data_IF_832278465213
#
_entry.id   IF_832278465213
#
_cell.length_a   1.000
_cell.length_b   1.000
_cell.length_c   1.000
_cell.angle_alpha   90.00
_cell.angle_beta   90.00
_cell.angle_gamma   90.00
#
_symmetry.space_group_name_H-M   'P 1'
#
loop_
_entity.id
_entity.type
_entity.pdbx_description
1 polymer ?
#
# COMPACT_ATOMS: atom_id res chain seq x y z
N UNK A 1 -7.98 27.54 -5.13
CA UNK A 1 -9.32 27.38 -6.12
C UNK A 1 -9.50 25.69 -6.06
N UNK A 2 -10.72 25.36 -6.30
CA UNK A 2 -11.28 23.82 -6.47
C UNK A 2 -11.02 23.43 -8.15
N UNK A 3 -9.85 22.72 -7.97
CA UNK A 3 -10.22 22.39 -9.88
C UNK A 3 -11.25 21.03 -9.77
N UNK A 4 -12.06 20.96 -11.38
CA UNK A 4 -12.28 20.01 -11.14
C UNK A 4 -12.04 19.20 -12.58
N UNK A 5 -12.08 17.60 -12.33
CA UNK A 5 -11.53 16.84 -13.25
C UNK A 5 -12.13 16.08 -13.47
N UNK A 6 -12.82 15.85 -14.94
CA UNK A 6 -14.48 15.04 -15.06
C UNK A 6 -13.35 13.34 -16.11
N UNK A 7 -14.61 12.57 -16.05
CA UNK A 7 -13.67 11.33 -16.94
C UNK A 7 -12.71 10.70 -16.95
N UNK A 8 -12.08 10.65 -18.16
CA UNK A 8 -11.04 9.71 -18.06
C UNK A 8 -9.51 10.34 -17.70
N UNK A 9 -9.77 11.80 -18.03
CA UNK A 9 -8.40 12.05 -17.19
C UNK A 9 -8.28 12.54 -16.32
N UNK A 10 -9.45 12.79 -15.04
CA UNK A 10 -9.23 12.10 -13.83
C UNK A 10 -8.63 10.78 -13.33
N UNK A 11 -9.30 9.97 -13.72
CA UNK A 11 -8.98 8.68 -13.88
C UNK A 11 -7.63 8.26 -14.13
N UNK A 12 -6.94 8.51 -15.09
CA UNK A 12 -5.54 8.46 -15.86
C UNK A 12 -4.91 9.18 -14.34
N UNK A 13 -4.82 10.14 -14.19
CA UNK A 13 -4.00 10.61 -13.05
C UNK A 13 -4.29 10.14 -11.74
N UNK A 14 -5.18 9.54 -11.09
CA UNK A 14 -5.33 9.07 -10.18
C UNK A 14 -4.22 7.85 -10.12
N UNK A 15 -4.93 6.73 -11.49
CA UNK A 15 -3.93 5.89 -11.75
C UNK A 15 -2.10 6.14 -11.91
N UNK A 16 -1.77 7.23 -12.25
CA UNK A 16 -0.78 7.18 -12.30
C UNK A 16 0.15 7.85 -11.03
N UNK A 17 -1.10 8.59 -10.07
CA UNK A 17 -0.58 8.51 -8.72
C UNK A 17 -0.47 7.38 -7.78
N UNK A 18 -1.34 6.40 -8.43
CA UNK A 18 -1.42 4.84 -7.30
C UNK A 18 0.26 4.66 -7.84
N UNK A 19 0.76 4.31 -9.14
CA UNK A 19 1.52 3.60 -9.94
C UNK A 19 2.87 4.33 -9.22
N UNK A 20 3.01 5.51 -9.34
CA UNK A 20 4.30 6.64 -8.66
C UNK A 20 4.85 5.99 -7.26
N UNK A 21 3.81 6.22 -6.50
CA UNK A 21 3.81 5.79 -5.02
C UNK A 21 4.14 4.45 -5.05
N UNK A 22 3.94 3.52 -5.49
CA UNK A 22 3.65 1.72 -5.53
C UNK A 22 5.26 1.28 -6.42
N UNK A 23 5.42 2.22 -7.36
CA UNK A 23 7.03 1.39 -8.13
C UNK A 23 8.06 2.36 -6.87
N UNK A 24 8.19 3.58 -5.82
CA UNK A 24 8.94 3.87 -5.25
C UNK A 24 9.10 2.72 -4.06
N UNK A 25 7.94 2.42 -3.67
CA UNK A 25 7.78 1.38 -2.33
C UNK A 25 7.87 -0.16 -2.90
N UNK A 26 7.83 -0.60 -3.97
CA UNK A 26 8.44 -1.67 -4.57
C UNK A 26 9.95 -2.05 -5.35
N UNK A 27 10.46 -0.84 -5.22
CA UNK A 27 11.72 -0.95 -4.98
C UNK A 27 12.48 -1.51 -3.48
N UNK A 28 11.74 -1.21 -2.55
CA UNK A 28 12.18 -1.72 -1.39
C UNK A 28 11.79 -2.83 -0.90
N UNK A 29 11.16 -3.48 -1.69
CA UNK A 29 10.45 -4.84 -1.33
C UNK A 29 11.54 -6.70 -1.28
N UNK A 30 11.10 -7.06 -0.08
CA UNK A 30 12.03 -8.30 -0.64
C UNK A 30 13.30 -8.02 -0.07
N UNK A 31 13.94 -9.11 0.14
CA UNK A 31 15.34 -9.57 0.66
C UNK A 31 16.19 -8.70 -0.43
N UNK A 32 16.06 -8.67 -1.96
CA UNK A 32 16.88 -7.68 -2.82
C UNK A 32 16.26 -6.35 -2.85
N UNK A 33 15.74 -6.35 -1.92
CA UNK A 33 15.37 -4.31 -2.25
C UNK A 33 16.27 -3.37 -1.79
N UNK A 34 16.06 -2.64 -3.06
CA UNK A 34 17.20 -1.36 -3.15
C UNK A 34 17.04 -0.26 -1.82
N UNK A 35 18.20 0.27 -1.65
CA UNK A 35 18.39 1.12 -0.78
C UNK A 35 18.01 2.59 -1.65
N UNK A 36 16.72 3.18 -0.59
CA UNK A 36 16.95 4.21 -1.35
C UNK A 36 16.75 5.74 -0.70
N UNK A 37 17.76 7.00 -0.93
CA UNK A 37 17.68 8.13 -0.69
C UNK A 37 16.84 8.95 -0.77
N UNK A 38 16.30 9.53 -0.13
CA UNK A 38 15.06 10.52 0.51
C UNK A 38 15.67 11.93 0.99
N UNK A 39 15.53 13.20 0.44
CA UNK A 39 15.38 14.25 0.99
C UNK A 39 15.09 14.37 2.22
N UNK A 40 15.54 15.18 3.16
CA UNK A 40 15.13 14.89 4.53
C UNK A 40 14.26 16.04 4.86
N UNK A 41 13.03 15.81 5.32
CA UNK A 41 12.00 16.86 6.12
C UNK A 41 12.33 17.45 6.72
N UNK A 42 13.46 16.92 7.98
CA UNK A 42 13.65 17.93 9.17
C UNK A 42 14.86 18.32 9.20
N UNK A 43 15.61 18.52 8.26
CA UNK A 43 17.09 19.07 8.00
C UNK A 43 17.15 19.76 6.51
N UNK A 44 17.25 21.10 6.30
CA UNK A 44 17.42 21.73 5.08
C UNK A 44 18.16 20.96 4.42
N UNK A 45 19.32 20.33 4.27
CA UNK A 45 19.91 19.73 3.48
C UNK A 45 20.27 18.70 3.73
N UNK A 46 19.32 17.61 4.59
CA UNK A 46 19.92 16.31 5.10
C UNK A 46 19.57 15.12 3.95
N UNK A 47 20.06 14.30 3.92
CA UNK A 47 19.56 13.12 3.06
C UNK A 47 19.25 12.11 3.74
N UNK A 48 18.07 11.23 3.65
CA UNK A 48 17.70 10.43 4.60
C UNK A 48 17.92 8.82 3.75
N UNK A 49 18.46 8.02 3.94
CA UNK A 49 18.80 6.43 3.03
C UNK A 49 18.26 5.33 3.97
N UNK A 50 17.09 4.85 3.27
CA UNK A 50 16.36 3.96 3.90
C UNK A 50 16.25 2.59 3.25
N UNK A 51 15.80 1.51 3.50
CA UNK A 51 15.11 0.25 2.93
C UNK A 51 13.70 -0.18 3.38
N UNK A 52 13.26 1.18 4.45
CA UNK A 52 11.81 0.77 4.76
C UNK A 52 10.96 1.55 3.99
N UNK A 53 9.78 0.66 3.20
CA UNK A 53 9.05 0.92 2.23
C UNK A 53 7.78 2.07 3.05
N UNK A 54 7.65 1.90 3.99
CA UNK A 54 6.88 3.03 5.16
C UNK A 54 7.58 4.50 4.90
N UNK A 55 8.69 4.74 5.82
CA UNK A 55 9.82 5.99 5.50
C UNK A 55 9.21 6.52 3.80
N UNK A 56 9.60 5.67 2.90
CA UNK A 56 9.86 5.61 1.57
C UNK A 56 8.50 6.38 1.20
N UNK A 57 6.97 5.80 1.51
CA UNK A 57 5.85 6.44 1.14
C UNK A 57 5.46 7.43 1.59
N UNK A 58 6.00 7.49 2.94
CA UNK A 58 5.44 8.73 3.51
C UNK A 58 6.02 10.01 3.27
N UNK A 59 7.35 9.78 2.18
CA UNK A 59 8.16 11.14 1.94
C UNK A 59 7.62 11.70 0.38
N UNK A 60 6.99 10.82 0.05
CA UNK A 60 6.20 10.97 -1.60
C UNK A 60 5.27 12.09 -1.21
N UNK A 61 5.66 13.33 -2.33
CA UNK A 61 4.80 14.18 -2.28
C UNK A 61 4.74 14.71 -4.16
N UNK A 62 3.39 14.51 -4.71
CA UNK A 62 3.55 14.65 -6.16
C UNK A 62 3.08 15.94 -5.81
N UNK A 63 3.79 16.77 -7.44
CA UNK A 63 3.13 18.19 -7.42
C UNK A 63 1.34 18.34 -8.12
N UNK A 64 1.35 17.42 -8.87
CA UNK A 64 -0.35 17.48 -9.26
C UNK A 64 -0.85 16.77 -8.47
N UNK A 65 -2.05 18.01 -8.10
CA UNK A 65 -2.98 17.73 -6.94
C UNK A 65 -3.64 16.81 -7.09
N UNK A 66 -3.90 16.35 -8.29
CA UNK A 66 -4.87 14.92 -8.51
C UNK A 66 -4.28 13.27 -8.43
N UNK A 67 -2.97 13.43 -9.24
CA UNK A 67 -1.96 12.38 -8.54
C UNK A 67 -1.77 11.95 -6.87
N UNK A 68 -1.64 13.59 -6.31
CA UNK A 68 -1.12 13.60 -4.68
C UNK A 68 -2.01 13.11 -4.36
N UNK A 69 -3.56 13.41 -4.55
CA UNK A 69 -4.98 13.03 -4.08
C UNK A 69 -4.57 11.20 -4.04
N UNK A 70 -4.22 10.79 -4.95
CA UNK A 70 -4.46 9.45 -4.81
C UNK A 70 -3.40 8.78 -4.32
N UNK A 71 -1.92 9.10 -4.05
CA UNK A 71 -0.84 9.42 -2.98
C UNK A 71 -1.25 9.23 -1.80
N UNK A 72 -2.50 10.07 -1.16
CA UNK A 72 -2.72 10.32 0.12
C UNK A 72 -3.53 9.34 0.10
N UNK A 73 -4.64 8.85 -0.58
CA UNK A 73 -5.03 7.65 -0.19
C UNK A 73 -4.91 6.45 0.44
N UNK A 74 -3.67 6.13 -0.94
CA UNK A 74 -3.37 5.15 -0.60
C UNK A 74 -2.40 4.84 0.25
N UNK A 75 -1.40 5.89 1.16
CA UNK A 75 -0.60 6.19 2.42
C UNK A 75 -1.75 6.10 3.21
N UNK A 76 -3.08 6.36 3.34
CA UNK A 76 -4.60 6.05 4.40
C UNK A 76 -4.91 4.76 4.93
N UNK A 77 -4.55 4.17 3.54
CA UNK A 77 -4.94 2.57 3.26
C UNK A 77 -4.26 1.53 3.88
N UNK A 78 -2.28 2.19 3.85
CA UNK A 78 -1.55 1.96 4.28
C UNK A 78 -1.24 1.94 5.78
N UNK A 79 -1.42 3.13 6.32
CA UNK A 79 -1.08 3.48 7.57
C UNK A 79 -2.68 2.57 8.61
N UNK A 80 -4.13 2.54 7.99
CA UNK A 80 -4.54 1.73 8.48
C UNK A 80 -4.52 0.15 8.76
N UNK A 81 -3.49 -0.37 7.80
CA UNK A 81 -3.33 -1.54 7.27
C UNK A 81 -1.82 -1.91 8.81
N UNK A 82 -1.16 -0.64 9.23
CA UNK A 82 0.03 -0.83 10.02
C UNK A 82 -0.64 -0.55 11.33
N UNK A 83 -1.72 0.16 11.64
CA UNK A 83 -2.36 0.64 12.93
C UNK A 83 -2.93 -0.98 13.61
N UNK A 84 -3.50 -1.71 12.33
CA UNK A 84 -4.67 -3.08 12.48
C UNK A 84 -3.66 -4.16 12.78
N UNK A 85 -2.61 -4.50 11.83
CA UNK A 85 -1.83 -5.51 11.59
C UNK A 85 -0.08 -4.96 12.18
N UNK A 86 0.20 -4.31 12.10
CA UNK A 86 1.55 -3.69 12.90
C UNK A 86 2.27 -3.66 11.89
N UNK A 87 2.08 -4.81 10.96
CA UNK A 87 2.90 -4.64 9.69
C UNK A 87 2.34 -4.82 8.61
N UNK A 88 2.93 -4.90 7.24
CA UNK A 88 2.21 -4.97 5.93
C UNK A 88 2.11 -3.74 5.22
N UNK A 89 2.48 -2.49 5.68
CA UNK A 89 2.46 -1.71 4.66
C UNK A 89 2.73 -1.57 3.29
N UNK A 90 3.90 -1.80 3.40
CA UNK A 90 4.50 -2.31 1.55
C UNK A 90 3.34 -3.38 1.30
N UNK A 91 3.20 -4.47 1.63
CA UNK A 91 2.40 -5.33 0.76
C UNK A 91 0.92 -4.56 0.72
N UNK A 92 0.43 -3.43 1.39
CA UNK A 92 -0.77 -3.13 1.31
C UNK A 92 -1.17 -1.92 0.10
N UNK A 93 0.27 -1.04 0.09
CA UNK A 93 0.20 -0.44 -1.28
C UNK A 93 0.26 -0.99 -2.56
N UNK A 94 1.21 -2.45 -2.44
CA UNK A 94 1.74 -3.31 -4.05
C UNK A 94 0.11 -3.69 -4.46
N UNK A 95 -0.46 -4.76 -3.39
CA UNK A 95 -1.72 -5.03 -3.79
C UNK A 95 -2.73 -3.86 -3.78
N UNK A 96 -2.73 -2.90 -3.15
CA UNK A 96 -3.91 -1.65 -3.80
C UNK A 96 -3.78 -1.10 -5.13
N UNK A 97 -2.51 -1.35 -5.47
CA UNK A 97 -2.36 -0.70 -7.01
C UNK A 97 -2.73 -2.13 -7.64
N UNK A 98 -2.19 -3.21 -7.87
CA UNK A 98 -2.53 -4.36 -8.41
C UNK A 98 -3.89 -4.57 -8.47
N UNK A 99 -4.57 -4.20 -7.67
CA UNK A 99 -6.55 -4.17 -7.70
C UNK A 99 -6.92 -3.11 -8.32
N UNK A 100 -6.14 -1.78 -8.11
CA UNK A 100 -7.14 -0.98 -8.93
C UNK A 100 -6.48 -0.62 -10.56
N UNK A 101 -5.29 -0.89 -10.82
CA UNK A 101 -4.96 -0.89 -12.21
C UNK A 101 -5.87 -1.81 -12.84
N UNK A 102 -5.62 -3.47 -11.93
CA UNK A 102 -6.09 -4.36 -13.06
C UNK A 102 -7.85 -4.13 -13.03
N UNK A 103 -8.13 -4.11 -12.24
CA UNK A 103 -10.02 -2.97 -12.42
C UNK A 103 -10.00 -2.50 -13.14
N UNK A 104 -9.61 -1.13 -13.43
CA UNK A 104 -9.24 -0.35 -14.23
C UNK A 104 -9.18 -1.01 -15.67
N UNK A 105 -8.53 -1.72 -15.98
CA UNK A 105 -8.06 -2.71 -17.25
C UNK A 105 -9.14 -3.44 -17.62
N UNK A 106 -10.20 -4.17 -16.55
CA UNK A 106 -11.36 -4.77 -17.18
C UNK A 106 -12.19 -3.94 -17.72
N UNK A 107 -12.37 -3.06 -16.69
CA UNK A 107 -13.72 -2.05 -17.29
C UNK A 107 -13.03 -1.37 -18.68
N UNK A 108 -12.05 -1.59 -18.63
CA UNK A 108 -11.92 -0.49 -20.48
C UNK A 108 -11.93 -1.44 -21.42
N UNK A 109 -11.57 -2.84 -21.08
CA UNK A 109 -11.38 -3.86 -22.00
C UNK A 109 -13.42 -4.28 -22.14
N UNK A 110 -13.90 -4.01 -21.84
CA UNK A 110 -15.61 -4.44 -21.21
C UNK A 110 -16.07 -3.39 -20.97
N UNK A 111 -16.60 -2.75 -21.48
CA UNK A 111 -17.49 -1.17 -21.41
C UNK A 111 -18.97 -1.34 -20.85
N UNK A 112 -19.73 -2.52 -21.00
CA UNK A 112 -21.13 -2.98 -21.08
C UNK A 112 -21.02 -3.84 -18.95
N UNK A 113 -19.27 -3.46 -18.28
CA UNK A 113 -18.93 -4.37 -17.53
C UNK A 113 -20.04 -3.27 -15.91
N UNK A 114 -21.12 -4.13 -15.33
CA UNK A 114 -21.47 -3.43 -14.06
C UNK A 114 -20.08 -3.11 -13.45
N UNK A 115 -19.81 -1.82 -12.29
CA UNK A 115 -19.12 -1.28 -11.96
C UNK A 115 -19.48 -1.77 -10.31
N UNK A 116 -20.34 -1.73 -9.94
CA UNK A 116 -20.88 -1.48 -9.38
C UNK A 116 -20.89 -3.16 -8.87
N UNK A 117 -20.91 -4.17 -9.73
CA UNK A 117 -20.95 -5.34 -9.47
C UNK A 117 -19.50 -6.17 -9.38
N UNK A 118 -18.40 -5.71 -10.11
CA UNK A 118 -17.29 -5.97 -10.47
C UNK A 118 -16.78 -5.69 -8.80
N UNK A 119 -16.93 -4.25 -8.44
CA UNK A 119 -16.66 -4.40 -6.88
C UNK A 119 -17.14 -5.18 -5.84
N UNK A 120 -18.34 -5.90 -5.84
CA UNK A 120 -18.56 -6.94 -5.31
C UNK A 120 -17.97 -7.61 -5.30
N UNK A 121 -17.90 -8.74 -6.81
CA UNK A 121 -17.86 -9.55 -6.69
C UNK A 121 -15.98 -9.33 -6.16
N UNK A 122 -15.06 -8.23 -6.45
CA UNK A 122 -13.62 -8.09 -5.70
C UNK A 122 -13.84 -8.22 -4.02
N UNK A 123 -14.58 -7.76 -3.38
CA UNK A 123 -15.09 -8.14 -1.55
C UNK A 123 -14.89 -9.49 -1.75
N UNK A 124 -15.99 -10.20 -2.41
CA UNK A 124 -16.70 -11.53 -2.44
C UNK A 124 -15.03 -12.56 -2.63
N UNK A 125 -14.51 -12.50 -3.31
CA UNK A 125 -13.03 -12.85 -3.52
C UNK A 125 -12.01 -12.42 -2.66
N UNK A 126 -11.82 -11.15 -1.82
CA UNK A 126 -11.02 -11.12 -1.08
C UNK A 126 -11.51 -11.54 0.09
N UNK A 127 -12.80 -12.13 0.94
CA UNK A 127 -13.27 -12.30 2.28
C UNK A 127 -12.77 -13.89 1.42
N UNK A 128 -13.18 -14.52 0.53
CA UNK A 128 -12.57 -15.75 0.24
C UNK A 128 -10.95 -16.14 0.73
N UNK A 129 -10.38 -15.33 -0.02
CA UNK A 129 -8.80 -15.57 0.49
C UNK A 129 -8.44 -15.55 1.64
N UNK A 130 -8.94 -14.18 2.18
CA UNK A 130 -8.95 -14.12 3.54
C UNK A 130 -9.24 -15.51 4.75
N UNK A 131 -10.53 -16.28 4.53
CA UNK A 131 -10.62 -17.48 5.02
C UNK A 131 -9.50 -18.39 4.64
N UNK A 132 -8.84 -18.57 3.34
CA UNK A 132 -8.11 -19.56 3.29
C UNK A 132 -6.66 -19.42 3.33
N UNK A 133 -6.13 -17.82 3.72
CA UNK A 133 -5.22 -17.50 4.82
C UNK A 133 -5.19 -17.92 6.39
N UNK A 134 -6.59 -17.45 6.86
CA UNK A 134 -6.70 -18.04 8.01
C UNK A 134 -6.62 -19.73 8.71
N UNK A 135 -6.92 -20.01 7.71
CA UNK A 135 -6.94 -21.73 7.31
C UNK A 135 -5.40 -22.19 7.75
N UNK A 136 -4.52 -21.60 6.72
CA UNK A 136 -3.08 -21.84 6.55
C UNK A 136 -2.18 -21.19 7.40
N UNK A 137 -2.56 -20.08 8.30
CA UNK A 137 -1.91 -19.35 9.14
C UNK A 137 -1.49 -19.72 10.80
N UNK A 138 -0.23 -20.25 10.48
CA UNK A 138 -0.03 -21.10 11.93
C UNK A 138 0.29 -19.52 13.69
N UNK A 139 0.11 -19.56 14.37
CA UNK A 139 0.54 -19.30 15.51
C UNK A 139 1.59 -18.88 16.00
N UNK A 140 2.60 -18.15 15.78
CA UNK A 140 3.93 -18.11 16.14
C UNK A 140 4.00 -17.87 17.78
N UNK A 141 4.19 -19.25 18.41
CA UNK A 141 4.62 -18.82 20.06
C UNK A 141 5.81 -17.75 19.93
N UNK A 142 5.88 -16.80 20.87
CA UNK A 142 6.77 -15.49 21.60
C UNK A 142 7.69 -16.47 22.29
N UNK A 143 8.95 -16.68 22.21
CA UNK A 143 10.06 -16.91 22.96
C UNK A 143 10.35 -16.09 23.64
N UNK A 144 11.01 -16.49 25.06
CA UNK A 144 10.84 -16.19 26.20
C UNK A 144 12.05 -15.02 25.87
N UNK A 145 13.33 -15.29 25.02
CA UNK A 145 13.95 -14.43 24.85
C UNK A 145 14.15 -13.29 24.46
N UNK A 146 13.04 -12.72 24.20
CA UNK A 146 12.57 -10.95 23.66
C UNK A 146 12.11 -9.98 24.74
N UNK A 147 12.82 -10.26 25.76
CA UNK A 147 12.01 -9.49 27.28
C UNK A 147 13.49 -8.71 27.37
N UNK A 148 14.37 -8.78 26.68
CA UNK A 148 15.45 -7.20 27.40
C UNK A 148 15.34 -6.35 25.63
N UNK A 149 14.43 -5.01 26.07
CA UNK A 149 14.38 -4.34 25.47
C UNK A 149 13.96 -3.42 24.37
N UNK A 150 12.67 -4.14 23.91
CA UNK A 150 11.40 -3.23 22.90
C UNK A 150 9.78 -3.53 23.56
N UNK A 151 9.29 -2.14 23.87
CA UNK A 151 7.58 -2.13 24.56
C UNK A 151 7.20 -2.21 23.39
N UNK A 152 7.13 -3.63 22.58
CA UNK A 152 6.12 -3.72 21.20
C UNK A 152 4.71 -4.57 21.83
N UNK A 153 3.82 -3.29 21.11
CA UNK A 153 2.29 -3.49 21.80
C UNK A 153 2.08 -4.74 21.33
N UNK A 154 0.87 -5.99 22.10
CA UNK A 154 0.67 -7.16 21.65
C UNK A 154 -0.23 -7.26 20.45
N UNK A 155 1.18 -7.56 19.24
CA UNK A 155 0.80 -8.22 17.71
C UNK A 155 1.01 -9.58 17.94
N UNK A 156 0.19 -10.53 17.79
CA UNK A 156 -0.27 -11.54 17.07
C UNK A 156 0.43 -11.64 15.97
N UNK A 157 1.90 -12.35 15.41
CA UNK A 157 2.80 -12.19 14.67
C UNK A 157 2.26 -13.70 13.76
N UNK A 158 1.75 -13.15 12.42
CA UNK A 158 1.05 -14.34 11.68
C UNK A 158 2.13 -14.69 10.55
N UNK A 159 3.19 -16.26 11.15
CA UNK A 159 3.58 -16.33 9.33
C UNK A 159 2.90 -17.01 8.75
N UNK A 160 2.90 -16.52 7.16
CA UNK A 160 2.38 -17.41 5.97
C UNK A 160 3.24 -18.33 5.47
N UNK A 161 3.31 -19.47 5.63
CA UNK A 161 4.34 -20.49 4.63
C UNK A 161 3.71 -20.66 3.33
#
# INVERSE_FOLDING_TARGET
MNELFFDQEGRDKLISGIEKISRAVKSTLGPLGNTVILESQVHTRGLTVTKDGVTVAKAINLQDPVENLAVRMVKEAADRTATSAGDGTTTAIVLTEAIVVEGMRVIQQNPSINVSELVREINRVSDWVIDKLSKKSKKVKRSKRSKKGYKTSNKKLILIQ
#
